data_IF_581042712026
#
_entry.id   IF_581042712026
#
_cell.length_a   1.000
_cell.length_b   1.000
_cell.length_c   1.000
_cell.angle_alpha   90.00
_cell.angle_beta   90.00
_cell.angle_gamma   90.00
#
_symmetry.space_group_name_H-M   'P 1'
#
loop_
_entity.id
_entity.type
_entity.pdbx_description
1 polymer ?
#
# COMPACT_ATOMS: atom_id res chain seq x y z
N UNK A 1 13.60 19.87 3.80
CA UNK A 1 14.51 19.29 3.02
C UNK A 1 14.67 17.65 3.96
N UNK A 2 15.15 16.82 3.13
CA UNK A 2 14.62 15.10 3.99
C UNK A 2 15.88 14.49 4.02
N UNK A 3 16.10 14.09 5.13
CA UNK A 3 17.28 13.59 6.10
C UNK A 3 17.01 12.12 6.37
N UNK A 4 17.80 11.06 6.01
CA UNK A 4 17.86 9.88 6.85
C UNK A 4 18.97 9.00 7.43
N UNK A 5 18.61 8.83 8.62
CA UNK A 5 19.85 8.75 9.98
C UNK A 5 18.94 6.70 10.03
N UNK A 6 20.17 6.21 10.66
CA UNK A 6 20.23 4.72 11.44
C UNK A 6 19.96 5.56 12.63
N UNK A 7 18.51 5.36 13.45
CA UNK A 7 18.81 5.78 15.33
C UNK A 7 18.85 4.40 16.17
N UNK A 8 19.04 2.90 15.63
CA UNK A 8 19.20 1.93 16.28
C UNK A 8 19.46 0.91 15.26
N UNK A 9 20.00 -0.56 15.59
CA UNK A 9 20.26 -1.28 14.34
C UNK A 9 18.84 -1.91 14.19
N UNK A 10 18.94 -1.45 12.51
CA UNK A 10 17.71 -1.85 11.65
C UNK A 10 16.92 -0.75 12.16
N UNK A 11 16.59 0.21 12.76
CA UNK A 11 15.64 1.43 12.62
C UNK A 11 16.26 2.53 12.20
N UNK A 12 15.22 3.05 10.92
CA UNK A 12 15.90 4.13 10.51
C UNK A 12 14.91 5.11 9.82
N UNK A 13 14.84 6.49 10.56
CA UNK A 13 13.96 7.25 10.08
C UNK A 13 14.45 8.65 9.12
N UNK A 14 13.61 8.89 8.27
CA UNK A 14 13.43 9.64 6.97
C UNK A 14 12.54 10.62 7.93
N UNK A 15 13.07 11.94 8.00
CA UNK A 15 12.59 13.18 8.88
C UNK A 15 12.50 14.28 7.54
N UNK A 16 11.34 14.33 7.37
CA UNK A 16 11.18 15.70 6.09
C UNK A 16 10.74 16.92 7.05
N UNK A 17 11.80 18.09 7.18
CA UNK A 17 11.34 19.17 7.86
C UNK A 17 10.66 20.42 6.81
N UNK A 18 9.58 20.56 7.70
CA UNK A 18 8.75 21.77 6.29
C UNK A 18 7.57 22.59 7.92
N UNK A 19 7.94 24.00 7.43
CA UNK A 19 6.95 24.75 7.83
C UNK A 19 5.48 24.76 7.28
N UNK A 20 4.89 23.93 6.11
CA UNK A 20 3.59 24.01 5.28
C UNK A 20 2.40 23.46 5.65
N UNK A 21 2.90 22.79 6.70
CA UNK A 21 1.23 22.24 7.72
C UNK A 21 1.54 23.07 8.91
N UNK A 22 0.11 22.89 9.42
CA UNK A 22 -0.74 22.55 10.86
C UNK A 22 -0.09 22.11 11.82
N UNK A 23 -0.22 20.27 11.26
CA UNK A 23 0.22 19.26 12.01
C UNK A 23 1.61 18.51 11.56
N UNK A 24 2.10 17.95 12.39
CA UNK A 24 3.21 16.90 12.12
C UNK A 24 2.61 15.89 11.98
N UNK A 25 3.03 14.66 11.24
CA UNK A 25 2.37 13.17 11.12
C UNK A 25 4.21 12.42 11.24
N UNK A 26 3.73 11.17 12.09
CA UNK A 26 4.45 10.26 12.49
C UNK A 26 4.33 8.85 11.87
N UNK A 27 4.97 8.26 11.16
CA UNK A 27 4.32 6.81 11.17
C UNK A 27 5.47 5.82 11.65
N UNK A 28 5.33 4.58 11.96
CA UNK A 28 6.46 3.44 12.16
C UNK A 28 5.87 2.19 11.73
N UNK A 29 6.36 1.67 10.77
CA UNK A 29 6.79 0.77 9.83
C UNK A 29 7.54 -0.14 10.11
N UNK A 30 7.06 -1.70 10.56
CA UNK A 30 7.76 -2.69 10.69
C UNK A 30 7.15 -3.47 9.37
N UNK A 31 8.84 -4.24 8.41
CA UNK A 31 8.74 -4.82 7.37
C UNK A 31 9.00 -6.04 7.87
N UNK A 32 8.01 -6.75 7.52
CA UNK A 32 8.39 -8.28 7.08
C UNK A 32 7.82 -8.95 5.74
N UNK A 33 8.35 -9.79 5.74
CA UNK A 33 8.22 -10.80 3.95
C UNK A 33 6.75 -11.09 4.73
N UNK A 34 5.83 -10.82 3.11
CA UNK A 34 4.33 -11.34 3.34
C UNK A 34 4.13 -12.71 3.61
N UNK A 35 3.80 -13.67 4.30
CA UNK A 35 3.67 -14.98 4.16
C UNK A 35 2.26 -15.22 4.99
N UNK A 36 1.75 -16.22 4.20
CA UNK A 36 0.47 -16.88 5.12
C UNK A 36 0.18 -16.60 6.21
N UNK A 37 1.31 -17.54 7.06
CA UNK A 37 1.18 -17.83 8.28
C UNK A 37 1.54 -16.73 9.06
N UNK A 38 2.05 -16.03 8.66
CA UNK A 38 1.93 -14.19 9.57
C UNK A 38 1.22 -13.19 9.25
N UNK A 39 0.19 -13.05 8.20
CA UNK A 39 -0.38 -12.13 7.35
C UNK A 39 -1.51 -11.48 8.46
N UNK A 40 -2.30 -12.62 8.68
CA UNK A 40 -3.45 -12.34 9.58
C UNK A 40 -3.28 -12.05 10.86
N UNK A 41 -2.03 -12.67 11.57
CA UNK A 41 -1.26 -11.95 13.43
C UNK A 41 -0.54 -10.66 13.24
N UNK A 42 0.13 -10.50 11.93
CA UNK A 42 0.88 -9.57 11.71
C UNK A 42 -0.34 -7.95 11.56
N UNK A 43 -1.60 -8.46 11.02
CA UNK A 43 -2.46 -7.22 10.69
C UNK A 43 -3.21 -6.99 12.24
N UNK A 44 -3.10 -8.19 12.85
CA UNK A 44 -3.95 -7.91 14.62
C UNK A 44 -3.00 -7.07 15.40
N UNK A 45 -1.91 -7.23 15.30
CA UNK A 45 -1.03 -6.80 16.11
C UNK A 45 -0.98 -4.97 16.63
N UNK A 46 -0.95 -4.67 15.89
CA UNK A 46 -1.28 -2.91 15.86
C UNK A 46 -2.87 -2.60 16.38
N UNK A 47 -3.89 -3.33 15.96
CA UNK A 47 -5.61 -3.21 16.41
C UNK A 47 -4.86 -3.39 17.89
N UNK A 48 -4.79 -4.56 18.21
CA UNK A 48 -4.52 -5.07 19.93
C UNK A 48 -3.91 -4.60 20.59
N UNK A 49 -2.58 -3.64 19.83
CA UNK A 49 -1.99 -2.77 20.72
C UNK A 49 -2.69 -1.03 21.18
N UNK A 50 -3.72 -0.78 19.95
CA UNK A 50 -4.71 0.36 20.60
C UNK A 50 -5.62 -0.17 21.37
N UNK A 51 -6.05 -0.89 21.86
CA UNK A 51 -6.91 -1.52 23.27
C UNK A 51 -6.63 -1.02 24.30
N UNK A 52 -5.15 -0.90 24.61
CA UNK A 52 -4.68 -0.74 25.72
C UNK A 52 -2.92 -0.58 26.24
N UNK A 53 -2.69 -0.34 26.93
CA UNK A 53 -1.10 -0.27 27.71
C UNK A 53 -1.42 -0.10 29.54
N UNK A 54 -0.19 0.00 29.73
CA UNK A 54 -0.05 -0.05 31.13
C UNK A 54 -0.46 1.07 31.70
N UNK A 55 -0.39 2.49 31.30
CA UNK A 55 -0.62 3.48 31.96
C UNK A 55 -2.26 4.10 31.47
N UNK A 56 -2.77 3.40 30.00
CA UNK A 56 -3.67 3.41 29.66
C UNK A 56 -4.72 2.12 28.97
N UNK A 57 -5.09 2.16 30.14
CA UNK A 57 -5.92 0.40 30.03
C UNK A 57 -7.13 0.12 29.14
N UNK A 58 -7.87 1.04 28.65
CA UNK A 58 -8.84 0.75 27.83
C UNK A 58 -8.82 1.63 26.70
N UNK A 59 -9.44 1.70 25.87
CA UNK A 59 -10.24 2.84 24.63
C UNK A 59 -10.64 4.28 25.30
N UNK A 60 -10.79 4.20 26.59
CA UNK A 60 -11.34 5.30 27.17
C UNK A 60 -10.62 6.40 27.76
N UNK A 61 -9.30 5.68 28.18
CA UNK A 61 -7.98 6.01 28.66
C UNK A 61 -7.31 6.39 27.99
N UNK A 62 -7.08 5.87 26.64
CA UNK A 62 -6.51 6.11 25.13
C UNK A 62 -7.36 7.16 24.70
N UNK A 63 -8.27 7.03 24.67
CA UNK A 63 -9.45 8.43 24.04
C UNK A 63 -8.67 9.97 24.94
N UNK A 64 -9.06 9.92 26.04
CA UNK A 64 -9.11 10.38 27.29
C UNK A 64 -7.44 11.22 26.90
N UNK A 65 -6.42 10.57 26.79
CA UNK A 65 -4.74 11.04 26.61
C UNK A 65 -4.62 11.62 25.23
N UNK A 66 -5.27 11.06 24.03
CA UNK A 66 -5.27 11.79 23.02
C UNK A 66 -5.91 13.13 23.14
N UNK A 67 -6.98 13.60 23.64
CA UNK A 67 -7.78 14.80 23.35
C UNK A 67 -6.58 15.65 25.03
N UNK A 68 -6.28 15.18 25.69
CA UNK A 68 -5.11 15.88 26.67
C UNK A 68 -4.00 16.27 25.26
N UNK A 69 -3.88 15.86 24.78
CA UNK A 69 -2.86 16.20 23.25
C UNK A 69 -3.73 16.87 22.21
N UNK A 70 -4.14 17.51 22.32
CA UNK A 70 -4.60 18.58 21.54
C UNK A 70 -5.76 17.66 20.59
N UNK A 71 -6.17 16.41 20.81
CA UNK A 71 -6.74 15.66 19.32
C UNK A 71 -5.45 14.79 18.69
N UNK A 72 -4.64 14.70 18.92
CA UNK A 72 -3.49 14.20 18.24
C UNK A 72 -4.78 12.73 18.17
N UNK A 73 -4.28 12.19 16.76
CA UNK A 73 -4.42 11.09 16.24
C UNK A 73 -3.71 9.67 16.51
N UNK A 74 -4.22 8.73 16.27
CA UNK A 74 -3.25 7.32 16.39
C UNK A 74 -3.87 6.20 15.95
N UNK A 75 -3.93 5.83 14.81
CA UNK A 75 -4.43 4.62 14.31
C UNK A 75 -2.99 3.32 13.67
N UNK A 76 -4.00 2.43 13.68
CA UNK A 76 -3.26 0.90 13.29
C UNK A 76 -3.06 1.71 11.38
N UNK A 77 -1.57 0.44 11.31
CA UNK A 77 -1.24 0.56 9.85
C UNK A 77 -0.87 -0.63 9.25
N UNK A 78 -1.94 -1.11 8.59
CA UNK A 78 -1.34 -2.42 7.49
C UNK A 78 -1.02 -1.96 6.63
N UNK A 79 -0.14 -2.32 5.78
CA UNK A 79 0.43 -2.15 4.52
C UNK A 79 0.44 -3.16 3.76
N UNK A 80 0.76 -3.43 2.21
CA UNK A 80 1.45 -3.99 0.96
C UNK A 80 1.86 -3.48 0.21
N UNK A 81 3.62 -3.75 0.14
CA UNK A 81 4.17 -2.95 -0.98
C UNK A 81 4.93 -4.06 -1.75
N UNK A 82 4.56 -4.84 -3.21
CA UNK A 82 4.98 -6.10 -3.42
C UNK A 82 4.57 -7.24 -2.56
N UNK A 83 5.92 -7.90 -1.67
CA UNK A 83 5.85 -9.10 -0.86
C UNK A 83 6.16 -9.06 0.31
N UNK A 84 5.98 -7.62 0.35
CA UNK A 84 6.37 -7.16 1.92
C UNK A 84 4.94 -6.63 2.44
N UNK A 85 4.63 -7.60 3.75
CA UNK A 85 3.67 -7.00 4.40
C UNK A 85 4.39 -5.34 5.32
N UNK A 86 3.66 -4.25 6.12
CA UNK A 86 3.91 -3.27 6.77
C UNK A 86 2.97 -3.27 8.14
N UNK A 87 3.28 -2.86 8.92
CA UNK A 87 2.39 -2.89 10.22
C UNK A 87 2.82 -2.00 11.53
N UNK A 88 2.24 -0.97 11.93
CA UNK A 88 2.99 -0.33 12.69
C UNK A 88 1.47 1.00 12.84
N UNK A 89 1.92 2.08 12.95
CA UNK A 89 1.27 3.26 13.78
C UNK A 89 1.35 4.02 12.68
N UNK A 90 0.24 4.95 12.72
CA UNK A 90 0.77 6.59 11.67
C UNK A 90 -0.33 7.23 13.01
N UNK A 91 0.24 8.54 13.13
CA UNK A 91 0.32 9.93 14.03
C UNK A 91 0.04 10.74 13.37
N UNK A 92 -1.29 11.70 13.28
CA UNK A 92 -1.48 13.13 13.35
C UNK A 92 -1.06 13.95 14.92
N UNK A 93 -0.45 15.23 14.45
CA UNK A 93 -0.64 15.73 16.05
C UNK A 93 -0.75 17.57 15.30
N UNK A 94 -0.90 18.34 16.17
CA UNK A 94 -0.92 20.10 16.22
C UNK A 94 0.80 20.12 16.40
N UNK A 95 1.09 21.02 15.46
CA UNK A 95 3.06 21.28 15.90
C UNK A 95 2.71 22.26 17.16
N UNK A 96 4.07 21.69 17.92
CA UNK A 96 4.21 23.02 19.33
C UNK A 96 4.26 24.04 19.15
N UNK A 97 4.66 24.80 18.09
CA UNK A 97 4.28 26.20 17.87
C UNK A 97 3.39 26.74 17.52
N UNK A 98 1.95 25.82 17.26
CA UNK A 98 0.48 26.33 17.19
C UNK A 98 -0.06 26.16 18.20
N UNK A 99 0.11 25.00 19.16
CA UNK A 99 -0.51 24.46 20.62
C UNK A 99 0.30 25.60 21.83
N UNK A 100 1.46 25.92 21.48
CA UNK A 100 1.80 26.70 22.47
C UNK A 100 2.72 26.20 23.49
N UNK A 101 2.79 25.04 23.59
CA UNK A 101 3.27 23.99 24.45
C UNK A 101 3.99 22.39 23.56
N UNK A 102 4.45 21.68 24.43
CA UNK A 102 5.52 20.46 23.13
C UNK A 102 4.49 19.77 23.32
N UNK A 103 3.62 19.48 22.30
CA UNK A 103 2.92 18.07 21.72
C UNK A 103 3.67 16.76 21.61
N UNK A 104 4.77 17.17 20.63
CA UNK A 104 5.30 16.58 19.37
C UNK A 104 5.99 15.15 20.86
N UNK A 105 6.67 15.57 21.37
CA UNK A 105 7.51 14.95 23.00
C UNK A 105 6.44 13.86 23.29
N UNK A 106 5.44 14.50 24.14
CA UNK A 106 4.07 13.36 24.40
C UNK A 106 3.75 12.74 23.77
N UNK A 107 3.34 12.83 22.62
CA UNK A 107 2.94 12.60 21.13
C UNK A 107 3.58 10.76 21.21
N UNK A 108 4.96 11.19 21.28
CA UNK A 108 5.72 10.13 20.93
C UNK A 108 5.95 8.91 21.92
N UNK A 109 6.12 9.84 23.24
CA UNK A 109 6.04 9.21 24.20
C UNK A 109 5.07 7.98 24.58
N UNK A 110 3.95 8.43 24.13
CA UNK A 110 2.58 7.92 24.27
C UNK A 110 2.71 6.85 22.91
N UNK A 111 3.04 6.87 22.06
CA UNK A 111 2.95 5.92 20.80
C UNK A 111 4.27 4.71 21.32
N UNK A 112 5.48 5.28 22.21
CA UNK A 112 6.16 4.40 22.25
C UNK A 112 5.56 3.25 23.70
N UNK A 113 4.83 4.00 24.70
CA UNK A 113 4.23 3.34 25.54
C UNK A 113 3.32 2.09 25.14
N UNK A 114 2.05 2.59 23.95
CA UNK A 114 1.11 1.92 23.08
C UNK A 114 2.25 0.47 22.38
N UNK A 115 3.55 0.94 21.93
CA UNK A 115 4.38 -0.21 21.14
C UNK A 115 4.55 -0.84 22.31
N UNK A 116 5.43 -0.88 23.60
CA UNK A 116 6.01 -1.17 23.97
C UNK A 116 6.10 -1.46 25.25
N UNK A 117 4.91 -1.21 25.77
CA UNK A 117 4.01 -1.28 27.13
C UNK A 117 2.84 -1.66 26.98
N UNK A 118 2.43 -2.34 26.35
CA UNK A 118 1.22 -3.19 25.57
C UNK A 118 -0.06 -3.52 27.25
N UNK A 119 -0.95 -3.65 27.51
CA UNK A 119 -1.82 -4.12 28.25
C UNK A 119 -1.79 -5.73 28.71
N UNK A 120 -0.98 -6.39 29.12
CA UNK A 120 -0.87 -7.53 29.47
C UNK A 120 -1.53 -8.48 30.72
N UNK A 121 -2.16 -9.92 30.24
CA UNK A 121 -2.76 -10.18 31.07
C UNK A 121 -1.99 -12.02 31.29
N UNK A 122 -1.87 -12.23 32.35
CA UNK A 122 -1.13 -13.75 32.51
C UNK A 122 0.10 -13.91 31.83
N UNK A 123 0.66 -12.84 31.28
CA UNK A 123 1.75 -13.02 30.44
C UNK A 123 1.76 -12.72 28.92
N UNK A 124 0.52 -12.67 28.03
CA UNK A 124 -0.02 -12.47 27.07
C UNK A 124 -0.94 -11.16 26.66
N UNK A 125 -1.15 -11.18 25.36
CA UNK A 125 -2.34 -10.01 25.41
C UNK A 125 -3.76 -10.34 25.90
N UNK A 126 -4.61 -9.79 26.66
CA UNK A 126 -5.96 -9.67 26.87
C UNK A 126 -6.11 -10.22 26.25
N UNK A 127 -6.80 -11.42 26.60
CA UNK A 127 -8.51 -12.37 25.69
C UNK A 127 -9.40 -11.85 24.84
N UNK A 128 -9.73 -10.64 25.67
CA UNK A 128 -10.86 -9.83 25.33
C UNK A 128 -10.89 -8.88 24.43
N UNK A 129 -9.51 -8.58 24.19
CA UNK A 129 -9.28 -7.42 23.50
C UNK A 129 -8.85 -8.14 21.71
N UNK A 130 -7.92 -9.36 21.84
CA UNK A 130 -7.42 -9.98 20.82
C UNK A 130 -8.83 -10.74 20.26
N UNK A 131 -9.94 -11.19 21.07
CA UNK A 131 -11.38 -11.65 20.20
C UNK A 131 -11.63 -10.65 19.44
N UNK A 132 -12.37 -9.34 20.32
CA UNK A 132 -12.51 -8.85 19.91
C UNK A 132 -11.64 -7.94 18.21
N UNK A 133 -10.83 -8.18 17.64
CA UNK A 133 -10.03 -7.36 16.94
C UNK A 133 -10.03 -8.39 16.01
N UNK A 134 -10.17 -9.69 16.25
CA UNK A 134 -9.98 -10.96 15.47
C UNK A 134 -11.61 -11.12 14.49
N UNK A 135 -13.02 -10.70 15.20
CA UNK A 135 -14.16 -9.95 15.28
C UNK A 135 -13.74 -9.09 13.98
N UNK A 136 -13.24 -7.62 13.96
CA UNK A 136 -13.54 -7.02 13.28
C UNK A 136 -12.18 -7.38 12.19
N UNK A 137 -11.39 -7.93 12.10
CA UNK A 137 -10.57 -7.93 11.29
C UNK A 137 -11.21 -9.29 10.48
N UNK A 138 -12.06 -10.36 10.73
CA UNK A 138 -12.54 -11.11 10.49
C UNK A 138 -13.39 -10.45 9.18
N UNK A 139 -14.58 -9.88 10.06
CA UNK A 139 -15.62 -8.70 9.21
C UNK A 139 -15.08 -8.12 7.57
N UNK A 140 -13.94 -7.04 8.37
CA UNK A 140 -12.96 -6.67 7.30
C UNK A 140 -12.68 -7.36 6.04
N UNK A 141 -11.81 -8.91 6.07
CA UNK A 141 -11.67 -9.75 5.49
C UNK A 141 -13.12 -10.02 4.60
N UNK A 142 -13.93 -10.53 5.05
CA UNK A 142 -15.12 -11.07 4.96
C UNK A 142 -15.66 -10.05 3.94
N UNK A 143 -16.26 -8.10 4.53
CA UNK A 143 -16.88 -7.70 3.81
C UNK A 143 -16.14 -7.12 2.21
N UNK A 144 -14.67 -7.86 1.65
CA UNK A 144 -14.40 -7.17 0.47
C UNK A 144 -14.95 -7.81 -0.31
N UNK A 145 -15.64 -8.84 0.03
CA UNK A 145 -17.32 -9.32 -1.45
C UNK A 145 -17.92 -8.19 -1.58
N UNK A 146 -18.31 -7.12 -0.93
CA UNK A 146 -19.36 -6.24 -1.20
C UNK A 146 -18.93 -5.23 -2.16
N UNK A 147 -17.29 -5.38 -2.27
CA UNK A 147 -17.13 -4.10 -3.61
C UNK A 147 -16.27 -5.34 -4.68
N UNK A 148 -17.23 -5.42 -5.21
CA UNK A 148 -17.29 -6.63 -6.86
C UNK A 148 -16.04 -5.88 -7.33
N UNK A 149 -15.56 -4.82 -7.73
CA UNK A 149 -14.53 -4.50 -8.43
C UNK A 149 -12.97 -4.78 -7.54
N UNK A 150 -12.98 -4.73 -6.74
CA UNK A 150 -11.82 -4.85 -5.21
C UNK A 150 -11.67 -6.71 -5.13
N UNK A 151 -13.44 -7.18 -5.21
CA UNK A 151 -13.03 -8.31 -4.76
C UNK A 151 -12.76 -9.41 -6.29
N UNK A 152 -12.84 -8.68 -7.70
CA UNK A 152 -12.79 -9.67 -8.59
C UNK A 152 -10.70 -9.01 -9.17
N UNK A 153 -10.52 -8.34 -9.16
CA UNK A 153 -9.07 -7.50 -8.86
C UNK A 153 -8.52 -8.22 -8.08
N UNK A 154 -8.82 -8.71 -6.60
CA UNK A 154 -8.24 -9.60 -5.39
C UNK A 154 -8.37 -11.17 -6.20
N UNK A 155 -9.24 -11.79 -6.87
CA UNK A 155 -8.97 -12.81 -7.56
C UNK A 155 -8.38 -13.44 -8.86
N UNK A 156 -7.88 -12.03 -9.32
CA UNK A 156 -6.99 -12.05 -10.57
C UNK A 156 -5.83 -12.20 -10.18
N UNK A 157 -5.26 -11.25 -8.83
CA UNK A 157 -4.31 -11.58 -8.32
C UNK A 157 -3.67 -12.82 -7.70
N UNK A 158 -4.49 -13.26 -7.05
CA UNK A 158 -4.74 -14.88 -6.10
C UNK A 158 -4.52 -15.92 -7.18
N UNK A 159 -5.20 -15.58 -8.96
CA UNK A 159 -4.94 -16.53 -9.40
C UNK A 159 -3.61 -16.36 -10.27
N UNK A 160 -3.44 -15.13 -10.82
CA UNK A 160 -2.34 -14.47 -11.42
C UNK A 160 -0.90 -15.01 -11.06
N UNK A 161 -0.57 -14.31 -9.85
CA UNK A 161 0.79 -14.92 -8.54
C UNK A 161 0.15 -16.23 -7.70
N UNK A 162 -0.45 -17.59 -8.12
CA UNK A 162 -0.54 -18.24 -7.35
C UNK A 162 0.44 -19.05 -7.20
N UNK A 163 0.92 -19.55 -5.44
CA UNK A 163 2.19 -20.04 -5.24
C UNK A 163 3.11 -19.03 -5.04
N UNK A 164 3.36 -17.78 -4.99
CA UNK A 164 4.24 -16.62 -4.68
C UNK A 164 3.64 -15.90 -3.35
N UNK A 165 4.09 -15.43 -3.10
CA UNK A 165 3.81 -14.41 -1.59
C UNK A 165 2.99 -13.46 -1.88
N UNK A 166 3.55 -12.36 -2.96
CA UNK A 166 2.10 -11.48 -3.60
C UNK A 166 0.67 -12.21 -3.62
N UNK A 167 0.54 -13.37 -3.96
CA UNK A 167 -0.86 -13.69 -4.05
C UNK A 167 -1.44 -13.49 -2.81
N UNK A 168 -0.80 -13.69 -1.27
CA UNK A 168 -1.02 -13.05 -0.20
C UNK A 168 -1.90 -12.15 0.39
N UNK A 169 -3.13 -11.86 1.03
CA UNK A 169 -3.82 -10.38 1.02
C UNK A 169 -3.21 -9.79 2.35
N UNK A 170 -3.06 -8.66 2.39
CA UNK A 170 -2.44 -7.54 3.13
C UNK A 170 -2.82 -8.07 4.68
N UNK A 171 -4.41 -8.58 4.80
CA UNK A 171 -4.92 -8.79 6.41
C UNK A 171 -5.02 -10.59 6.39
N UNK A 172 -4.05 -11.40 5.70
CA UNK A 172 -4.08 -12.86 5.31
C UNK A 172 -5.57 -13.30 4.96
N UNK A 173 -6.34 -14.07 4.71
CA UNK A 173 -7.38 -14.98 4.77
C UNK A 173 -8.05 -15.38 5.79
N UNK A 174 -9.42 -15.55 5.83
CA UNK A 174 -10.79 -15.93 6.89
C UNK A 174 -10.24 -16.85 7.93
N UNK A 175 -10.13 -17.84 7.02
CA UNK A 175 -9.38 -19.23 8.06
C UNK A 175 -8.11 -19.24 8.78
N UNK A 176 -7.24 -17.95 8.52
CA UNK A 176 -5.97 -17.79 9.45
C UNK A 176 -6.49 -17.01 10.64
N UNK A 177 -7.61 -16.03 10.77
CA UNK A 177 -7.59 -15.32 11.75
C UNK A 177 -8.43 -16.05 13.01
N UNK A 178 -9.39 -17.36 13.22
CA UNK A 178 -10.17 -18.22 14.12
C UNK A 178 -8.75 -18.81 14.81
N UNK A 179 -8.12 -19.49 13.83
CA UNK A 179 -6.74 -20.58 14.88
C UNK A 179 -5.43 -19.11 15.94
N UNK A 180 -5.98 -17.80 15.81
CA UNK A 180 -5.10 -16.91 16.16
C UNK A 180 -5.11 -17.00 17.67
N UNK A 181 -4.29 -17.29 18.89
CA UNK A 181 -4.65 -17.05 20.61
C UNK A 181 -3.74 -15.65 20.99
N UNK A 182 -4.39 -15.66 22.20
CA UNK A 182 -3.84 -14.67 22.54
C UNK A 182 -2.12 -14.62 22.76
N UNK A 183 -1.53 -15.85 23.14
CA UNK A 183 -0.76 -16.60 23.41
C UNK A 183 0.55 -16.53 22.16
N UNK A 184 -0.39 -16.91 20.93
CA UNK A 184 0.50 -16.80 19.93
C UNK A 184 0.55 -15.64 18.87
N UNK A 185 -0.19 -14.62 19.42
CA UNK A 185 -0.66 -13.14 18.84
C UNK A 185 1.34 -12.54 19.67
N UNK A 186 1.06 -12.63 21.23
CA UNK A 186 1.67 -12.12 21.68
C UNK A 186 3.72 -12.24 21.22
N UNK A 187 3.44 -13.86 20.99
CA UNK A 187 4.79 -14.25 20.67
C UNK A 187 5.16 -13.96 18.99
N UNK A 188 4.14 -13.45 18.47
CA UNK A 188 4.56 -12.88 17.13
C UNK A 188 4.78 -11.46 16.76
N UNK A 189 4.18 -10.91 17.86
CA UNK A 189 4.39 -9.45 18.31
C UNK A 189 5.92 -9.00 18.94
N UNK A 190 6.56 -10.24 19.71
CA UNK A 190 7.53 -10.02 20.04
C UNK A 190 9.07 -10.23 19.32
N UNK A 191 8.22 -11.28 17.97
CA UNK A 191 8.96 -11.53 17.00
C UNK A 191 9.69 -10.52 16.04
N UNK A 192 7.92 -9.73 15.86
CA UNK A 192 8.09 -8.59 14.84
C UNK A 192 8.99 -7.61 15.20
N UNK A 193 8.65 -7.33 16.61
CA UNK A 193 9.65 -6.01 17.29
C UNK A 193 11.32 -6.31 17.07
N UNK A 194 11.44 -7.79 17.48
CA UNK A 194 12.93 -8.21 17.35
C UNK A 194 13.26 -7.90 15.94
N UNK A 195 12.59 -8.37 14.91
CA UNK A 195 13.83 -9.09 13.59
C UNK A 195 13.13 -8.40 12.43
N UNK A 196 12.38 -7.50 12.58
CA UNK A 196 11.60 -6.77 11.32
C UNK A 196 12.74 -5.42 11.03
N UNK A 197 12.79 -4.95 10.29
CA UNK A 197 13.32 -3.38 9.71
C UNK A 197 12.64 -2.85 10.20
N UNK A 198 12.66 -1.99 10.93
CA UNK A 198 11.60 -0.43 11.26
C UNK A 198 12.07 0.64 10.42
N UNK A 199 10.83 1.42 9.18
CA UNK A 199 11.30 2.53 8.90
C UNK A 199 9.76 3.50 9.28
N UNK A 200 11.07 4.53 9.97
CA UNK A 200 10.01 5.53 10.42
C UNK A 200 9.77 7.04 9.52
N UNK A 201 8.95 7.66 9.41
CA UNK A 201 8.59 8.31 8.88
C UNK A 201 8.38 9.91 9.86
N UNK A 202 8.74 11.18 9.71
CA UNK A 202 8.49 12.18 10.10
C UNK A 202 8.47 13.15 9.25
N UNK A 203 7.37 13.80 9.00
CA UNK A 203 7.35 15.71 8.85
C UNK A 203 6.18 16.23 9.46
N UNK A 204 6.99 17.03 9.91
CA UNK A 204 6.49 18.89 10.20
C UNK A 204 8.00 19.31 10.64
N UNK A 205 7.70 20.48 11.68
CA UNK A 205 8.49 21.70 12.00
C UNK A 205 9.91 21.38 12.83
N UNK A 206 10.00 20.57 13.53
CA UNK A 206 11.27 19.40 14.48
C UNK A 206 12.32 19.82 13.20
N UNK A 207 13.30 19.91 13.52
CA UNK A 207 14.69 19.18 13.04
C UNK A 207 14.69 17.77 13.25
N UNK A 208 15.48 17.49 12.27
CA UNK A 208 15.83 15.92 12.39
C UNK A 208 16.67 15.21 13.49
N UNK A 209 17.25 16.32 14.23
CA UNK A 209 18.33 16.30 14.88
C UNK A 209 17.37 15.64 16.17
N UNK A 210 16.33 17.09 16.63
CA UNK A 210 15.53 16.61 17.70
C UNK A 210 14.91 15.53 17.81
N UNK A 211 13.98 15.27 16.07
CA UNK A 211 13.23 14.24 16.38
C UNK A 211 14.04 12.80 16.52
N UNK A 212 15.22 12.45 16.01
CA UNK A 212 15.70 11.41 16.41
C UNK A 212 16.20 11.24 17.85
N UNK A 213 16.65 12.24 18.11
CA UNK A 213 16.85 12.20 19.77
C UNK A 213 15.75 11.51 20.72
N UNK A 214 14.50 12.27 20.07
CA UNK A 214 13.46 12.05 20.67
C UNK A 214 13.02 10.44 20.64
N UNK A 215 13.27 10.40 19.54
CA UNK A 215 12.81 8.83 19.17
C UNK A 215 13.77 7.39 19.86
N UNK A 216 15.35 7.86 19.82
CA UNK A 216 16.06 7.71 20.58
C UNK A 216 16.09 7.06 21.71
N UNK A 217 15.54 7.77 22.49
CA UNK A 217 14.88 8.04 23.83
C UNK A 217 13.79 6.63 24.17
N UNK A 218 12.54 7.18 23.47
CA UNK A 218 11.59 6.50 23.20
C UNK A 218 11.62 5.12 22.95
N UNK A 219 12.19 4.79 21.73
CA UNK A 219 12.82 3.38 21.24
C UNK A 219 13.84 2.36 21.71
N UNK A 220 14.39 3.10 23.14
CA UNK A 220 15.23 2.60 23.83
C UNK A 220 15.22 1.19 24.12
N UNK A 221 14.46 0.82 24.59
CA UNK A 221 13.82 -0.80 24.92
C UNK A 221 13.05 -1.36 23.81
N UNK A 222 13.75 -1.01 22.83
CA UNK A 222 12.84 -1.78 21.55
C UNK A 222 13.78 -3.29 21.62
N UNK A 223 13.28 -3.99 21.29
CA UNK A 223 13.99 -5.49 21.03
C UNK A 223 14.85 -5.62 19.60
N UNK A 224 15.93 -5.59 19.85
CA UNK A 224 16.84 -5.64 18.27
C UNK A 224 17.59 -7.11 18.12
N UNK A 225 17.39 -8.17 16.76
CA UNK A 225 17.98 -9.27 17.01
C UNK A 225 19.21 -8.55 16.40
N UNK A 226 20.23 -9.75 16.22
CA UNK A 226 21.16 -9.50 15.91
C UNK A 226 21.60 -9.33 14.43
N UNK A 227 20.64 -9.78 13.39
CA UNK A 227 19.88 -9.96 12.18
C UNK A 227 18.86 -9.81 11.84
N UNK A 228 18.36 -9.03 10.97
CA UNK A 228 16.95 -8.92 10.25
C UNK A 228 16.53 -9.78 9.08
N UNK A 229 15.51 -10.23 9.37
CA UNK A 229 14.75 -10.46 7.88
C UNK A 229 15.14 -9.93 6.60
N UNK A 230 15.71 -9.96 5.45
CA UNK A 230 15.70 -10.10 4.43
C UNK A 230 13.84 -9.38 3.54
N UNK A 231 13.82 -8.47 2.95
CA UNK A 231 12.26 -8.18 2.43
C UNK A 231 12.93 -7.64 1.12
N UNK A 232 12.12 -7.87 0.19
CA UNK A 232 12.11 -7.67 -0.88
C UNK A 232 10.90 -8.15 -1.70
N UNK A 233 10.66 -7.83 -2.88
CA UNK A 233 9.43 -8.72 -4.15
C UNK A 233 10.05 -8.97 -5.40
N UNK A 234 9.76 -10.09 -5.40
CA UNK A 234 10.13 -11.12 -6.90
C UNK A 234 9.34 -10.25 -8.41
N UNK A 235 10.71 -10.21 -9.13
CA UNK A 235 9.39 -9.44 -10.09
C UNK A 235 8.91 -10.41 -11.15
N UNK A 236 7.53 -10.41 -11.22
CA UNK A 236 6.33 -11.08 -12.01
C UNK A 236 7.21 -11.61 -13.09
N UNK A 237 7.24 -13.15 -13.40
CA UNK A 237 7.30 -13.52 -14.37
C UNK A 237 6.04 -14.01 -15.58
N UNK A 238 6.64 -13.23 -16.82
CA UNK A 238 5.14 -14.03 -17.97
C UNK A 238 4.97 -15.35 -17.69
N UNK A 239 3.34 -15.62 -17.96
CA UNK A 239 2.79 -17.20 -18.02
C UNK A 239 3.19 -17.41 -19.60
N UNK A 240 3.34 -19.03 -19.72
CA UNK A 240 3.46 -19.25 -20.58
C UNK A 240 1.51 -19.66 -21.94
N UNK A 241 0.84 -19.59 -21.13
CA UNK A 241 -0.02 -19.87 -21.85
C UNK A 241 -1.08 -18.49 -20.81
N UNK A 242 -2.13 -18.35 -21.39
CA UNK A 242 -3.20 -17.09 -20.91
C UNK A 242 -4.32 -17.97 -19.65
N UNK A 243 -3.65 -17.64 -18.43
CA UNK A 243 -5.00 -18.45 -17.42
C UNK A 243 -6.67 -17.16 -17.67
N UNK A 244 -7.54 -18.28 -17.85
CA UNK A 244 -8.72 -18.00 -17.91
C UNK A 244 -9.44 -18.36 -16.32
N UNK A 245 -10.43 -17.40 -15.72
CA UNK A 245 -11.09 -17.97 -14.86
C UNK A 245 -12.32 -16.95 -14.32
N UNK A 246 -13.10 -17.94 -14.71
CA UNK A 246 -14.81 -17.48 -14.89
C UNK A 246 -15.55 -17.83 -13.09
N UNK A 247 -15.74 -16.54 -12.56
CA UNK A 247 -16.80 -17.08 -11.16
C UNK A 247 -18.26 -16.40 -11.46
N UNK A 248 -19.21 -17.15 -11.15
CA UNK A 248 -20.96 -16.55 -11.02
C UNK A 248 -20.84 -15.94 -9.73
N UNK A 249 -21.73 -15.15 -9.28
CA UNK A 249 -22.38 -14.27 -8.13
C UNK A 249 -23.75 -13.70 -8.32
N UNK A 250 -24.28 -13.34 -7.55
CA UNK A 250 -25.21 -12.74 -7.37
C UNK A 250 -24.91 -11.12 -7.93
N UNK A 251 -24.10 -10.74 -9.06
CA UNK A 251 -24.13 -9.25 -9.30
C UNK A 251 -25.27 -8.88 -10.52
N UNK A 252 -25.39 -7.60 -10.61
CA UNK A 252 -26.02 -6.78 -12.18
C UNK A 252 -25.16 -6.34 -13.31
N UNK A 253 -24.30 -6.67 -12.94
CA UNK A 253 -23.11 -6.51 -13.81
C UNK A 253 -21.65 -6.83 -13.98
N UNK A 254 -20.88 -7.65 -14.78
CA UNK A 254 -20.03 -8.19 -14.81
C UNK A 254 -18.50 -7.60 -14.57
N UNK A 255 -18.00 -8.17 -13.49
CA UNK A 255 -16.39 -7.42 -13.96
C UNK A 255 -15.10 -8.42 -15.09
N UNK A 256 -14.77 -7.43 -15.36
CA UNK A 256 -13.40 -7.95 -16.25
C UNK A 256 -11.74 -7.39 -15.87
N UNK A 257 -11.95 -8.51 -15.37
CA UNK A 257 -10.20 -8.00 -14.67
C UNK A 257 -9.03 -8.74 -15.51
N UNK A 258 -8.07 -7.67 -16.35
CA UNK A 258 -7.12 -8.92 -17.05
C UNK A 258 -5.49 -8.31 -16.47
N UNK A 259 -4.79 -8.95 -15.87
CA UNK A 259 -3.28 -9.11 -15.41
C UNK A 259 -2.39 -8.98 -16.63
N UNK A 260 -1.78 -8.32 -16.68
CA UNK A 260 -0.06 -8.42 -17.49
C UNK A 260 0.84 -8.56 -16.68
N UNK A 261 1.65 -8.88 -17.31
CA UNK A 261 3.59 -8.46 -16.84
C UNK A 261 3.86 -7.51 -17.31
N UNK A 262 4.47 -6.63 -16.94
CA UNK A 262 5.25 -5.40 -17.84
C UNK A 262 6.42 -5.51 -17.93
N UNK A 263 7.42 -6.97 -17.41
CA UNK A 263 8.85 -6.76 -17.61
C UNK A 263 9.46 -5.74 -16.71
N UNK A 264 9.24 -4.94 -16.23
CA UNK A 264 9.92 -4.11 -15.69
C UNK A 264 9.02 -2.93 -14.24
N UNK A 265 9.73 -3.02 -13.05
CA UNK A 265 9.88 -2.57 -11.86
C UNK A 265 10.10 -1.36 -11.58
N UNK A 266 9.73 -0.67 -10.58
CA UNK A 266 10.06 0.39 -9.80
C UNK A 266 11.72 1.24 -9.77
N UNK A 267 12.60 -0.16 -9.78
CA UNK A 267 14.39 0.30 -10.05
C UNK A 267 14.58 0.42 -10.87
N UNK A 268 13.66 -0.13 -12.08
CA UNK A 268 14.39 0.01 -13.64
C UNK A 268 14.74 0.90 -14.48
N UNK A 269 15.65 1.38 -15.15
CA UNK A 269 15.41 2.88 -15.90
C UNK A 269 14.34 3.04 -16.69
N UNK A 270 13.68 2.19 -17.07
CA UNK A 270 12.26 2.43 -17.76
C UNK A 270 11.18 2.67 -17.07
N UNK A 271 10.87 2.09 -15.90
CA UNK A 271 9.91 2.72 -14.86
C UNK A 271 9.52 3.66 -15.52
N UNK A 272 9.97 4.79 -15.63
CA UNK A 272 8.97 6.44 -15.70
C UNK A 272 8.43 6.14 -17.10
N UNK A 273 8.53 5.46 -18.13
CA UNK A 273 8.56 5.32 -19.44
C UNK A 273 7.72 4.48 -19.34
N UNK A 274 6.95 3.40 -18.52
CA UNK A 274 5.60 2.51 -18.15
C UNK A 274 4.85 3.11 -17.36
N UNK A 275 5.60 4.19 -16.47
CA UNK A 275 4.29 5.20 -15.79
C UNK A 275 3.56 5.86 -16.91
N UNK A 276 4.32 6.37 -18.06
CA UNK A 276 3.26 7.08 -19.14
C UNK A 276 2.62 6.34 -19.81
N UNK A 277 3.17 5.04 -20.15
CA UNK A 277 2.32 4.16 -20.69
C UNK A 277 0.58 3.83 -20.33
N UNK A 278 1.10 3.48 -18.75
CA UNK A 278 -0.12 3.14 -17.74
C UNK A 278 -1.06 4.18 -18.01
N UNK A 279 -0.13 5.52 -18.49
CA UNK A 279 -1.29 6.15 -17.86
C UNK A 279 -2.39 7.03 -19.29
N UNK A 280 -1.08 6.83 -20.27
CA UNK A 280 -1.78 6.79 -21.88
C UNK A 280 -2.95 5.83 -22.40
N UNK A 281 -2.70 4.20 -21.71
CA UNK A 281 -3.40 3.61 -22.00
C UNK A 281 -4.54 3.32 -21.21
N UNK A 282 -4.84 3.44 -19.17
CA UNK A 282 -5.35 3.37 -18.72
C UNK A 282 -5.89 4.35 -17.16
N UNK A 283 -4.54 4.63 -17.13
CA UNK A 283 -4.42 5.53 -16.05
C UNK A 283 -5.22 7.06 -15.52
N UNK A 284 -6.15 7.41 -16.87
CA UNK A 284 -6.50 8.79 -16.75
C UNK A 284 -7.74 8.75 -17.50
N UNK A 285 -8.23 10.13 -17.30
CA UNK A 285 -9.79 10.63 -18.14
C UNK A 285 -9.46 10.86 -19.55
N UNK A 286 -7.94 11.06 -19.96
CA UNK A 286 -7.68 11.22 -21.29
C UNK A 286 -6.80 9.79 -21.72
N UNK A 287 -7.19 9.13 -21.20
CA UNK A 287 -6.32 7.68 -21.41
C UNK A 287 -6.76 6.73 -22.81
N UNK A 288 -6.34 6.00 -23.46
CA UNK A 288 -7.11 4.79 -24.19
C UNK A 288 -8.55 4.00 -23.79
N UNK A 289 -8.32 3.74 -23.06
CA UNK A 289 -9.32 2.75 -22.38
C UNK A 289 -10.70 3.58 -21.95
N UNK A 290 -10.45 4.83 -21.68
CA UNK A 290 -11.26 5.98 -21.09
C UNK A 290 -11.93 6.32 -21.86
N UNK A 291 -11.42 6.94 -23.36
CA UNK A 291 -11.52 7.56 -24.39
C UNK A 291 -12.56 6.59 -25.50
N UNK A 292 -11.89 5.52 -25.76
CA UNK A 292 -12.52 4.38 -26.77
C UNK A 292 -13.67 3.40 -26.32
N UNK A 293 -12.80 3.03 -25.21
CA UNK A 293 -13.72 1.80 -24.53
C UNK A 293 -14.98 2.52 -23.91
N UNK A 294 -14.73 3.24 -22.78
CA UNK A 294 -15.72 3.77 -22.09
C UNK A 294 -16.73 4.75 -23.06
N UNK A 295 -16.24 5.94 -23.54
CA UNK A 295 -17.03 6.44 -23.95
C UNK A 295 -17.25 6.75 -25.35
N UNK A 296 -16.36 5.89 -26.66
CA UNK A 296 -16.56 6.26 -27.72
C UNK A 296 -17.56 4.96 -28.13
N UNK A 297 -17.15 3.90 -27.59
CA UNK A 297 -18.28 2.53 -27.90
C UNK A 297 -18.98 1.49 -26.75
N UNK A 298 -18.96 2.91 -25.95
CA UNK A 298 -20.02 2.34 -24.96
C UNK A 298 -20.13 1.25 -24.27
N UNK A 299 -18.76 0.46 -24.20
CA UNK A 299 -18.77 -1.06 -24.10
C UNK A 299 -18.75 -1.27 -22.10
N UNK A 300 -18.57 -0.50 -21.70
CA UNK A 300 -18.29 -0.35 -19.95
C UNK A 300 -18.95 0.66 -19.11
N UNK A 301 -19.11 0.91 -17.69
CA UNK A 301 -18.83 2.03 -17.44
C UNK A 301 -17.48 2.54 -16.23
N UNK A 302 -16.71 1.34 -16.15
CA UNK A 302 -15.40 1.99 -16.27
C UNK A 302 -14.51 1.21 -16.88
N UNK A 303 -13.52 1.52 -17.25
CA UNK A 303 -12.31 0.69 -17.88
C UNK A 303 -10.39 1.51 -17.23
N UNK A 304 -10.32 0.80 -16.53
CA UNK A 304 -8.67 1.62 -16.01
C UNK A 304 -7.43 0.61 -15.66
N UNK A 305 -6.67 0.89 -15.97
CA UNK A 305 -5.53 0.11 -15.80
C UNK A 305 -4.66 1.23 -14.38
N UNK A 306 -3.85 0.16 -13.72
CA UNK A 306 -3.11 0.19 -12.31
C UNK A 306 -1.76 -0.72 -12.65
N UNK A 307 -0.10 0.04 -11.92
CA UNK A 307 0.82 -0.72 -12.02
C UNK A 307 0.97 -0.63 -10.30
N UNK A 308 0.96 -2.39 -10.23
CA UNK A 308 1.67 -2.79 -9.09
C UNK A 308 3.37 -2.67 -9.12
N UNK A 309 3.89 -1.36 -8.73
CA UNK A 309 5.43 -1.37 -9.41
C UNK A 309 6.72 -2.19 -8.95
N UNK A 310 6.43 -2.99 -7.87
CA UNK A 310 7.40 -3.84 -6.83
C UNK A 310 7.13 -5.16 -7.44
N UNK A 311 6.27 -5.54 -8.29
CA UNK A 311 5.99 -7.02 -8.51
C UNK A 311 5.94 -6.73 -9.73
N UNK A 312 5.99 -5.25 -11.01
CA UNK A 312 5.99 -5.71 -12.34
C UNK A 312 4.78 -6.16 -12.80
N UNK A 313 3.61 -6.08 -12.29
CA UNK A 313 2.29 -6.34 -12.89
C UNK A 313 1.45 -5.00 -13.15
N UNK A 314 0.70 -4.65 -14.42
CA UNK A 314 -0.62 -4.40 -14.64
C UNK A 314 -1.80 -4.49 -14.80
N UNK A 315 -2.18 -4.23 -14.18
CA UNK A 315 -4.18 -4.36 -13.79
C UNK A 315 -4.62 -3.57 -14.62
N UNK A 316 -5.96 -4.20 -15.48
CA UNK A 316 -6.66 -3.68 -15.96
C UNK A 316 -8.09 -3.98 -15.32
N UNK A 317 -8.55 -3.15 -15.01
CA UNK A 317 -10.10 -3.51 -14.11
C UNK A 317 -11.16 -2.45 -15.00
N UNK A 318 -12.47 -3.53 -15.37
CA UNK A 318 -13.67 -2.79 -16.13
C UNK A 318 -14.94 -3.52 -15.53
N UNK A 319 -15.93 -2.78 -15.51
CA UNK A 319 -17.54 -2.97 -15.12
C UNK A 319 -18.08 -3.07 -16.45
N UNK A 320 -18.56 -4.32 -17.33
CA UNK A 320 -18.96 -4.04 -18.15
C UNK A 320 -20.51 -4.99 -18.42
N UNK A 321 -21.45 -4.87 -19.25
CA UNK A 321 -22.50 -5.55 -19.45
C UNK A 321 -22.71 -7.03 -20.12
N UNK A 322 -22.88 -7.88 -19.45
CA UNK A 322 -22.69 -9.40 -19.77
C UNK A 322 -22.31 -9.99 -20.89
N UNK A 323 -23.04 -9.52 -21.92
CA UNK A 323 -23.47 -9.91 -23.40
C UNK A 323 -22.41 -9.00 -23.90
N UNK A 324 -21.32 -7.74 -23.37
CA UNK A 324 -20.73 -7.00 -23.88
C UNK A 324 -18.86 -7.40 -23.45
N UNK A 325 -19.21 -8.66 -22.43
CA UNK A 325 -17.95 -8.91 -21.96
C UNK A 325 -16.32 -8.82 -23.06
N UNK A 326 -16.71 -9.73 -23.71
CA UNK A 326 -15.73 -10.52 -24.70
C UNK A 326 -14.81 -9.36 -25.91
N UNK A 327 -16.40 -8.55 -26.74
CA UNK A 327 -16.23 -7.82 -27.36
C UNK A 327 -15.22 -6.39 -26.46
N UNK A 328 -15.51 -6.08 -25.26
CA UNK A 328 -14.89 -5.18 -24.30
C UNK A 328 -13.31 -5.69 -24.16
N UNK A 329 -13.32 -7.43 -23.93
CA UNK A 329 -11.67 -7.69 -23.62
C UNK A 329 -10.87 -7.72 -24.92
N UNK A 330 -11.63 -7.85 -26.13
CA UNK A 330 -11.05 -7.65 -27.67
C UNK A 330 -10.56 -6.30 -28.01
N UNK A 331 -11.41 -5.18 -27.41
CA UNK A 331 -11.15 -3.78 -27.53
C UNK A 331 -9.82 -3.46 -26.70
N UNK A 332 -10.10 -4.21 -25.48
CA UNK A 332 -8.92 -3.61 -24.02
C UNK A 332 -7.57 -3.86 -25.15
N UNK A 333 -7.39 -5.28 -25.18
CA UNK A 333 -6.18 -5.57 -26.17
C UNK A 333 -5.89 -5.13 -27.20
N UNK A 334 -6.72 -4.71 -28.52
CA UNK A 334 -6.66 -3.66 -29.22
C UNK A 334 -5.81 -2.41 -28.98
N UNK A 335 -6.21 -1.89 -27.66
CA UNK A 335 -5.79 -0.48 -27.25
C UNK A 335 -4.31 -0.51 -26.76
N UNK A 336 -4.19 -1.70 -26.35
CA UNK A 336 -2.80 -2.12 -25.76
C UNK A 336 -1.99 -2.48 -27.43
N UNK A 337 -2.49 -3.01 -28.18
CA UNK A 337 -1.82 -2.57 -29.84
C UNK A 337 -1.02 -2.07 -30.51
N UNK A 338 -2.24 -0.90 -29.93
CA UNK A 338 -2.10 0.29 -30.53
C UNK A 338 -1.02 1.26 -29.62
N UNK A 339 -0.80 0.86 -28.56
CA UNK A 339 0.25 1.69 -27.95
C UNK A 339 1.64 1.19 -28.06
N UNK A 340 1.44 -0.62 -28.50
CA UNK A 340 2.88 -1.48 -29.24
C UNK A 340 3.53 -0.65 -30.25
N UNK A 341 2.60 -0.38 -31.26
CA UNK A 341 3.11 0.26 -32.70
C UNK A 341 3.19 1.67 -32.86
N UNK A 342 2.85 2.51 -31.38
CA UNK A 342 3.20 3.80 -31.48
C UNK A 342 2.05 4.80 -32.24
N UNK A 343 1.24 3.83 -31.95
CA UNK A 343 -0.15 4.79 -32.15
C UNK A 343 -0.79 5.60 -30.67
N UNK A 344 0.05 6.74 -30.42
CA UNK A 344 -0.15 7.33 -29.13
C UNK A 344 -0.19 9.33 -29.80
N UNK A 345 -1.34 9.51 -30.10
CA UNK A 345 -1.24 11.05 -30.33
C UNK A 345 -0.49 11.43 -29.22
N UNK A 346 -0.55 13.32 -29.91
CA UNK A 346 0.29 14.46 -28.97
C UNK A 346 -0.29 14.46 -27.72
N UNK A 347 -1.65 14.95 -27.78
CA UNK A 347 -2.88 15.00 -26.94
C UNK A 347 -2.46 13.81 -25.65
N UNK A 348 -3.03 12.69 -26.08
CA UNK A 348 -2.42 11.34 -24.94
C UNK A 348 -1.43 11.26 -24.38
N UNK A 349 -0.28 11.52 -25.07
CA UNK A 349 1.21 11.35 -24.77
C UNK A 349 0.97 12.53 -23.73
N UNK A 350 1.05 14.12 -24.02
CA UNK A 350 1.45 15.30 -23.57
C UNK A 350 0.82 15.44 -22.08
N UNK A 351 -0.47 14.98 -21.94
CA UNK A 351 -1.91 14.93 -21.06
C UNK A 351 -1.17 14.06 -20.27
N UNK A 352 -0.92 12.64 -20.67
CA UNK A 352 -0.71 11.72 -19.56
C UNK A 352 1.05 12.29 -18.99
N UNK A 353 2.04 12.66 -19.39
CA UNK A 353 3.04 13.66 -18.73
C UNK A 353 2.77 14.54 -17.88
N UNK A 354 1.68 15.20 -17.95
CA UNK A 354 1.31 16.57 -17.55
C UNK A 354 0.42 15.88 -16.13
N UNK A 355 -0.23 14.82 -16.56
CA UNK A 355 -1.40 14.23 -15.26
C UNK A 355 -0.55 13.92 -14.32
N UNK A 356 0.66 12.84 -14.49
CA UNK A 356 1.86 12.49 -13.70
C UNK A 356 2.70 13.51 -13.03
N UNK A 357 2.86 14.46 -13.41
CA UNK A 357 3.77 15.49 -12.74
C UNK A 357 2.83 16.51 -11.77
N UNK A 358 1.94 16.82 -12.33
CA UNK A 358 0.58 17.34 -11.55
C UNK A 358 0.10 16.21 -10.40
N UNK A 359 0.39 15.11 -10.58
CA UNK A 359 0.20 14.44 -9.41
C UNK A 359 1.09 14.18 -8.19
N UNK A 360 2.21 14.54 -8.50
CA UNK A 360 3.78 14.55 -7.87
C UNK A 360 3.83 15.44 -7.53
N UNK A 361 3.22 16.87 -8.19
CA UNK A 361 3.12 17.76 -7.02
C UNK A 361 2.61 18.08 -6.28
N UNK A 362 0.77 17.68 -6.53
CA UNK A 362 0.19 17.51 -5.39
C UNK A 362 0.09 16.33 -4.21
N UNK A 363 1.05 15.42 -4.82
CA UNK A 363 1.22 14.52 -3.29
C UNK A 363 2.40 14.97 -2.50
N UNK A 364 3.37 16.35 -2.92
CA UNK A 364 3.88 17.25 -1.92
C UNK A 364 3.01 18.06 -0.96
N UNK A 365 2.02 17.94 -0.95
CA UNK A 365 0.75 18.98 -0.15
C UNK A 365 -0.59 17.84 0.77
N UNK A 366 0.07 16.72 0.78
CA UNK A 366 -0.46 15.54 1.41
C UNK A 366 0.60 14.87 2.00
N UNK A 367 0.69 14.80 3.52
CA UNK A 367 1.67 14.13 4.72
C UNK A 367 1.44 12.66 4.56
N UNK A 368 0.15 12.06 4.20
CA UNK A 368 0.06 10.91 4.29
C UNK A 368 0.85 10.24 2.58
N UNK A 369 1.10 10.90 1.81
CA UNK A 369 0.90 10.46 0.05
C UNK A 369 2.34 10.54 0.31
N UNK A 370 3.05 11.30 1.00
CA UNK A 370 4.43 11.62 1.25
C UNK A 370 5.51 10.39 1.69
N UNK A 371 4.66 10.34 3.46
CA UNK A 371 4.86 9.22 3.96
C UNK A 371 4.54 7.98 3.12
N UNK A 372 3.72 7.51 2.42
CA UNK A 372 3.34 6.38 1.36
C UNK A 372 4.65 6.07 0.58
N UNK A 373 4.47 7.07 -0.24
CA UNK A 373 6.05 7.49 -1.33
C UNK A 373 7.18 6.61 -0.84
N UNK A 374 7.37 7.64 0.66
CA UNK A 374 9.09 7.20 1.07
C UNK A 374 8.98 5.65 1.50
N UNK A 375 7.92 5.48 2.24
CA UNK A 375 7.63 3.93 2.99
C UNK A 375 7.85 2.70 1.11
N UNK A 376 7.34 3.40 0.52
CA UNK A 376 6.89 2.54 -0.31
C UNK A 376 8.24 2.32 -1.34
N UNK A 377 9.44 3.17 -1.51
CA UNK A 377 10.64 3.60 -1.91
C UNK A 377 11.41 2.22 -1.13
N UNK A 378 11.27 2.45 0.11
CA UNK A 378 12.01 1.67 1.24
C UNK A 378 11.86 0.15 1.11
N UNK A 379 10.45 -0.14 0.61
CA UNK A 379 10.19 -1.17 0.52
C UNK A 379 10.66 -1.88 -0.51
N UNK A 380 10.37 -1.25 -1.46
CA UNK A 380 10.99 -1.58 -2.83
C UNK A 380 13.15 -1.30 -3.15
N UNK A 381 13.19 -1.18 -1.90
CA UNK A 381 15.11 -0.62 -1.70
C UNK A 381 15.49 0.43 -2.36
N UNK A 382 14.57 1.38 -2.66
CA UNK A 382 14.81 2.33 -3.60
C UNK A 382 15.46 3.63 -2.91
N UNK A 383 16.12 4.61 -3.43
CA UNK A 383 16.89 5.79 -2.66
C UNK A 383 15.80 7.18 -2.85
N UNK A 384 15.68 6.94 -4.62
CA UNK A 384 15.54 8.09 -5.30
C UNK A 384 13.58 8.51 -4.56
N UNK A 385 14.01 9.97 -4.72
CA UNK A 385 13.16 11.15 -4.45
C UNK A 385 11.62 11.25 -5.52
N UNK A 386 10.67 11.92 -4.93
CA UNK A 386 9.70 12.43 -6.02
C UNK A 386 10.33 13.05 -7.13
N UNK A 387 11.16 14.29 -6.91
CA UNK A 387 11.71 14.73 -7.89
C UNK A 387 12.86 14.15 -8.87
N UNK A 388 13.05 12.98 -8.88
CA UNK A 388 13.98 12.09 -9.88
C UNK A 388 12.59 11.47 -10.67
N UNK A 389 12.03 10.47 -9.92
CA UNK A 389 11.14 10.27 -10.81
C UNK A 389 10.34 11.39 -11.68
N UNK A 390 9.43 12.68 -10.98
CA UNK A 390 9.76 13.87 -11.94
C UNK A 390 10.67 13.82 -13.09
N UNK A 391 12.02 14.05 -12.84
CA UNK A 391 12.76 14.43 -13.99
C UNK A 391 12.82 13.35 -15.03
N UNK A 392 12.22 12.01 -14.79
CA UNK A 392 12.74 10.43 -15.20
C UNK A 392 11.72 10.65 -16.11
N UNK A 393 10.24 11.37 -15.83
CA UNK A 393 8.89 11.41 -16.85
C UNK A 393 8.85 12.21 -17.70
N UNK A 394 9.54 13.60 -17.38
CA UNK A 394 10.18 14.24 -18.03
C UNK A 394 10.50 14.18 -19.65
N UNK A 395 11.74 13.37 -19.19
CA UNK A 395 12.56 12.83 -20.32
C UNK A 395 12.10 12.25 -21.15
N UNK A 396 11.07 11.33 -20.84
CA UNK A 396 10.54 10.10 -21.55
C UNK A 396 9.91 10.61 -22.96
N UNK A 397 9.99 9.82 -23.71
CA UNK A 397 10.09 9.70 -25.22
C UNK A 397 8.64 9.01 -25.28
N UNK A 398 8.02 9.25 -26.94
CA UNK A 398 7.02 8.18 -27.13
C UNK A 398 7.36 7.17 -28.02
N UNK A 399 8.61 6.86 -28.57
CA UNK A 399 9.26 5.41 -28.71
C UNK A 399 9.70 4.74 -27.40
N UNK A 400 9.92 5.42 -26.38
CA UNK A 400 10.12 4.45 -25.40
C UNK A 400 8.93 4.00 -24.54
N UNK A 401 7.78 5.04 -24.66
CA UNK A 401 6.14 4.29 -24.37
C UNK A 401 6.15 2.99 -25.20
N UNK A 402 6.11 3.00 -26.22
CA UNK A 402 5.90 2.12 -27.30
C UNK A 402 6.97 0.95 -27.00
N UNK A 403 7.85 0.73 -26.49
CA UNK A 403 8.81 -0.29 -26.68
C UNK A 403 8.30 -0.67 -24.71
N UNK A 404 7.62 0.11 -23.93
CA UNK A 404 7.54 -0.54 -23.33
C UNK A 404 6.06 -0.85 -22.99
N UNK A 405 5.14 -0.72 -23.88
CA UNK A 405 4.19 -1.70 -24.37
C UNK A 405 4.38 -2.84 -24.75
N UNK A 406 5.47 -3.29 -25.91
CA UNK A 406 6.00 -4.35 -26.59
C UNK A 406 6.19 -5.72 -25.27
N UNK A 407 6.30 -4.87 -24.18
CA UNK A 407 7.17 -5.78 -22.99
C UNK A 407 5.75 -6.27 -22.40
N UNK A 408 4.93 -5.64 -22.28
CA UNK A 408 3.77 -5.88 -21.43
C UNK A 408 2.79 -6.78 -22.04
N UNK A 409 2.45 -7.70 -21.51
CA UNK A 409 2.30 -9.52 -21.50
C UNK A 409 1.19 -9.72 -20.92
N UNK A 410 -0.32 -10.25 -21.71
CA UNK A 410 -1.56 -10.75 -20.54
C UNK A 410 -1.13 -12.08 -19.94
N UNK A 411 -1.40 -12.03 -19.08
CA UNK A 411 -0.98 -13.48 -18.38
C UNK A 411 -2.29 -14.10 -17.78
N UNK A 412 -3.22 -13.39 -17.16
CA UNK A 412 -4.71 -14.05 -16.40
C UNK A 412 -5.64 -13.18 -16.78
N UNK A 413 -7.21 -13.70 -17.11
CA UNK A 413 -8.01 -12.99 -17.24
C UNK A 413 -9.32 -13.51 -15.77
N UNK A 414 -9.83 -12.67 -15.25
CA UNK A 414 -10.60 -13.40 -14.25
C UNK A 414 -11.85 -12.43 -14.67
N UNK A 415 -12.82 -13.17 -14.64
CA UNK A 415 -14.67 -12.56 -15.32
C UNK A 415 -15.10 -13.30 -14.18
N UNK A 416 -16.15 -12.03 -13.51
CA UNK A 416 -17.47 -12.32 -12.81
C UNK A 416 -18.40 -12.11 -13.49
N UNK A 417 -19.48 -12.97 -13.09
CA UNK A 417 -20.61 -12.82 -13.81
C UNK A 417 -21.45 -13.12 -13.09
N UNK A 418 -23.06 -12.77 -13.27
CA UNK A 418 -23.96 -13.09 -13.09
C UNK A 418 -24.78 -14.16 -12.45
N UNK A 419 -25.48 -14.95 -11.71
CA UNK A 419 -25.80 -16.13 -11.48
C UNK A 419 -26.81 -16.87 -12.55
N UNK A 420 -27.63 -16.03 -12.94
CA UNK A 420 -28.67 -15.72 -14.02
C UNK A 420 -28.26 -15.24 -15.22
N UNK A 421 -27.63 -15.91 -16.09
CA UNK A 421 -26.82 -15.62 -17.65
C UNK A 421 -26.70 -17.00 -18.54
#
# INVERSE_FOLDING_TARGET
MEIRMELLPGVTLTAVQTEKFKTGCFSINFFRPLRREEAAMNALIPSVLLRGSEGCPDLRSIAARLDELYGASVGSLVRKKGEVQLTGFYADFIEDTLAGEAVFAPVMDFLGELLLRPRLEDGCFVREYVESEKRNLANAIASRVNDKRTYATGQLVKTMCAGEAYAVPRLGELEDVEPVTPEGLYAQYRMVLAESRVELFYMGRKSAGDVAEQLQRVLRELPRAAAFEAVGTEKQCAARDVRRVEERMDVTQGKLSMGFTTGCTAGEADYPALLVLNTVFGGGITSKLFTKVREELSLCYYAMSSIEKNKGVMIVSSGVEFDKLETAEEEILRQLEDCRNGEISDYEFESAKNYLLSDLKTALDSPGRLDDYAIGQRAAGLEGGMEDLARGIEAVTRGQVAEAARRVMLDTIFTLRGTEG
#
